data_IF_936819467000
#
_entry.id   IF_936819467000
#
_cell.length_a   1.000
_cell.length_b   1.000
_cell.length_c   1.000
_cell.angle_alpha   90.00
_cell.angle_beta   90.00
_cell.angle_gamma   90.00
#
_symmetry.space_group_name_H-M   'P 1'
#
loop_
_entity.id
_entity.type
_entity.pdbx_description
1 polymer ?
#
# COMPACT_ATOMS: atom_id res chain seq x y z
N UNK A 1 13.92 -0.58 -33.14
CA UNK A 1 13.93 -2.02 -32.38
C UNK A 1 13.01 -2.20 -31.06
N UNK A 2 11.92 -3.01 -31.60
CA UNK A 2 11.13 -3.61 -30.49
C UNK A 2 11.30 -4.26 -29.44
N UNK A 3 11.85 -3.11 -28.30
CA UNK A 3 11.63 -3.55 -27.06
C UNK A 3 9.88 -4.23 -26.74
N UNK A 4 10.31 -6.27 -26.91
CA UNK A 4 9.28 -6.44 -25.96
C UNK A 4 9.39 -6.33 -24.71
N UNK A 5 8.36 -5.71 -23.91
CA UNK A 5 8.06 -5.03 -22.52
C UNK A 5 7.58 -6.62 -22.38
N UNK A 6 9.19 -7.24 -21.30
CA UNK A 6 8.03 -8.45 -20.70
C UNK A 6 7.00 -7.97 -19.03
N UNK A 7 5.86 -8.23 -19.69
CA UNK A 7 5.04 -8.05 -19.23
C UNK A 7 5.19 -9.40 -18.05
N UNK A 8 5.64 -9.10 -16.40
CA UNK A 8 5.52 -9.66 -15.57
C UNK A 8 4.08 -9.76 -14.92
N UNK A 9 2.97 -10.88 -14.85
CA UNK A 9 2.30 -10.99 -14.12
C UNK A 9 1.86 -11.36 -12.70
N UNK A 10 2.23 -10.05 -11.85
CA UNK A 10 2.31 -10.69 -10.24
C UNK A 10 1.29 -10.04 -9.73
N UNK A 11 0.93 -10.20 -8.25
CA UNK A 11 -0.32 -9.49 -7.73
C UNK A 11 0.14 -9.56 -5.97
N UNK A 12 -0.32 -9.20 -5.00
CA UNK A 12 -0.21 -9.17 -4.01
C UNK A 12 0.26 -10.63 -3.62
N UNK A 13 1.16 -11.06 -2.36
CA UNK A 13 0.79 -12.04 -2.37
C UNK A 13 -0.51 -12.62 -1.04
N UNK A 14 0.02 -13.80 -0.36
CA UNK A 14 -1.49 -14.23 0.75
C UNK A 14 -0.80 -14.19 2.13
N UNK A 15 -1.34 -12.92 2.95
CA UNK A 15 -0.81 -12.92 3.53
C UNK A 15 -1.64 -13.52 5.30
N UNK A 16 -0.64 -14.36 5.39
CA UNK A 16 -1.08 -15.49 6.88
C UNK A 16 -1.65 -14.86 7.90
N UNK A 17 -1.61 -13.15 8.29
CA UNK A 17 -2.10 -12.44 9.62
C UNK A 17 -3.62 -12.17 8.63
N UNK A 18 -4.11 -12.13 7.60
CA UNK A 18 -5.45 -11.85 6.98
C UNK A 18 -6.00 -13.22 6.30
N UNK A 19 -6.45 -14.24 6.73
CA UNK A 19 -6.43 -15.32 6.31
C UNK A 19 -8.00 -15.31 6.20
N UNK A 20 -8.96 -14.77 6.32
CA UNK A 20 -10.32 -14.44 6.11
C UNK A 20 -10.47 -14.06 4.95
N UNK A 21 -11.89 -14.19 4.94
CA UNK A 21 -12.60 -13.71 3.29
C UNK A 21 -12.13 -11.63 3.06
N UNK A 22 -12.70 -11.44 4.37
CA UNK A 22 -12.76 -9.60 4.94
C UNK A 22 -10.91 -9.40 4.44
N UNK A 23 -10.74 -8.65 3.66
CA UNK A 23 -9.47 -8.34 2.80
C UNK A 23 -9.23 -6.74 3.46
N UNK A 24 -10.77 -5.76 3.99
CA UNK A 24 -10.66 -4.82 4.53
C UNK A 24 -9.53 -4.05 5.05
N UNK A 25 -9.24 -5.06 6.23
CA UNK A 25 -8.00 -4.76 7.57
C UNK A 25 -6.53 -5.06 6.46
N UNK A 26 -6.15 -5.77 5.68
CA UNK A 26 -5.32 -6.04 5.07
C UNK A 26 -5.00 -5.00 4.23
N UNK A 27 -6.24 -4.04 3.03
CA UNK A 27 -5.68 -3.04 2.66
C UNK A 27 -5.18 -2.05 3.69
N UNK A 28 -6.39 -1.67 4.34
CA UNK A 28 -5.86 -0.32 5.55
C UNK A 28 -4.40 -0.43 5.98
N UNK A 29 -3.67 -1.69 6.66
CA UNK A 29 -2.66 -2.01 6.89
C UNK A 29 -1.80 -1.76 6.07
N UNK A 30 -2.00 -2.32 5.15
CA UNK A 30 -0.89 -1.72 4.21
C UNK A 30 -0.53 -0.40 3.59
N UNK A 31 -1.58 0.05 3.18
CA UNK A 31 -1.81 1.08 3.03
C UNK A 31 -1.01 2.54 4.44
N UNK A 32 -1.14 2.27 5.56
CA UNK A 32 -0.49 2.55 6.78
C UNK A 32 0.86 2.46 6.87
N UNK A 33 1.35 0.92 6.49
CA UNK A 33 2.70 0.49 6.91
C UNK A 33 3.43 1.27 5.39
N UNK A 34 3.10 1.89 4.16
CA UNK A 34 3.67 2.55 3.37
C UNK A 34 4.48 3.39 3.84
N UNK A 35 3.36 4.36 3.98
CA UNK A 35 3.25 5.81 4.33
C UNK A 35 4.23 5.88 6.50
N UNK A 36 4.55 5.14 6.80
CA UNK A 36 4.93 4.97 7.96
C UNK A 36 6.39 4.54 7.76
N UNK A 37 6.60 3.52 6.37
CA UNK A 37 7.80 3.11 6.25
C UNK A 37 9.37 4.27 5.11
N UNK A 38 7.79 4.84 4.45
CA UNK A 38 8.48 6.35 3.62
C UNK A 38 9.07 7.24 4.94
N UNK A 39 8.32 7.37 6.01
CA UNK A 39 8.67 8.32 6.56
C UNK A 39 9.41 8.24 7.53
N UNK A 40 10.02 6.97 7.71
CA UNK A 40 10.82 6.34 8.55
C UNK A 40 12.50 6.02 7.79
N UNK A 41 12.05 5.32 6.48
CA UNK A 41 13.29 5.41 5.91
C UNK A 41 13.80 5.66 4.70
N UNK A 42 12.57 6.96 3.81
CA UNK A 42 12.64 7.37 2.82
C UNK A 42 12.04 6.33 1.68
N UNK A 43 11.44 7.08 0.78
CA UNK A 43 11.09 6.42 -0.32
C UNK A 43 11.62 5.47 -1.42
N UNK A 44 12.94 5.66 -1.04
CA UNK A 44 13.74 4.49 -1.73
C UNK A 44 13.96 3.33 -1.30
N UNK A 45 13.69 2.83 -0.38
CA UNK A 45 13.55 1.15 0.39
C UNK A 45 12.98 1.12 -0.29
N UNK A 46 13.55 -0.55 -0.50
CA UNK A 46 12.65 -1.64 -1.75
C UNK A 46 11.49 -2.35 -0.34
N UNK A 47 12.11 -2.51 0.87
CA UNK A 47 10.53 -3.10 1.26
C UNK A 47 9.19 -2.20 1.40
N UNK A 48 9.66 -0.77 0.89
CA UNK A 48 8.30 0.29 1.43
C UNK A 48 7.57 -0.01 0.03
N UNK A 49 8.86 -0.02 -0.97
CA UNK A 49 7.87 -0.07 -2.68
C UNK A 49 6.80 -1.48 -2.63
N UNK A 50 7.20 -2.98 -1.91
CA UNK A 50 6.64 -3.88 -1.37
C UNK A 50 4.84 -3.46 -1.01
N UNK A 51 4.95 -3.14 0.07
CA UNK A 51 3.65 -2.46 0.63
C UNK A 51 2.90 -1.47 -0.37
N UNK A 52 3.51 -0.62 -1.47
CA UNK A 52 2.61 0.43 -2.29
C UNK A 52 1.96 -0.70 -3.40
N UNK A 53 2.71 -1.58 -3.99
CA UNK A 53 2.31 -2.77 -4.65
C UNK A 53 0.90 -3.62 -3.94
N UNK A 54 1.14 -4.07 -2.51
CA UNK A 54 0.10 -4.64 -2.02
C UNK A 54 -1.10 -3.60 -1.79
N UNK A 55 -0.98 -2.48 -1.62
CA UNK A 55 -2.40 -1.82 -1.26
C UNK A 55 -2.92 -1.32 -2.57
N UNK A 56 -2.28 -0.85 -3.59
CA UNK A 56 -2.18 -0.80 -4.97
C UNK A 56 -3.19 -1.96 -5.23
N UNK A 57 -3.11 -3.01 -4.98
CA UNK A 57 -3.45 -4.63 -5.93
C UNK A 57 -4.62 -4.72 -5.09
N UNK A 58 -4.64 -4.64 -3.88
CA UNK A 58 -5.88 -5.06 -2.95
C UNK A 58 -7.21 -3.60 -2.60
N UNK A 59 -6.91 -2.80 -2.44
CA UNK A 59 -7.70 -1.37 -1.88
C UNK A 59 -8.40 -0.84 -3.03
N UNK A 60 -9.53 -0.55 -2.93
CA UNK A 60 -10.51 0.13 -4.09
C UNK A 60 -9.84 1.86 -4.00
N UNK A 61 -9.67 1.87 -5.17
CA UNK A 61 -8.99 3.12 -5.72
C UNK A 61 -10.05 4.82 -5.31
N UNK A 62 -10.96 4.57 -4.62
CA UNK A 62 -12.16 5.84 -4.06
C UNK A 62 -11.43 5.26 -2.62
N UNK A 63 -11.17 4.72 -2.01
CA UNK A 63 -10.69 4.28 -0.67
C UNK A 63 -9.26 5.44 -0.43
N UNK A 64 -8.47 4.53 -1.49
CA UNK A 64 -6.67 5.65 -1.68
C UNK A 64 -7.41 6.87 -1.72
N UNK A 65 -7.94 7.32 -2.69
CA UNK A 65 -7.87 8.95 -2.80
C UNK A 65 -8.65 9.27 -1.48
N UNK A 66 -9.35 9.13 -0.56
CA UNK A 66 -10.16 9.44 0.60
C UNK A 66 -9.20 9.36 1.47
N UNK A 67 -8.30 8.18 1.61
CA UNK A 67 -7.46 8.65 2.62
C UNK A 67 -5.94 9.68 2.09
N UNK A 68 -5.81 9.76 0.99
CA UNK A 68 -5.35 10.50 0.84
C UNK A 68 -5.37 12.11 1.23
N UNK A 69 -6.33 12.45 0.90
CA UNK A 69 -7.25 13.47 1.18
C UNK A 69 -7.04 13.96 2.62
N UNK A 70 -7.19 12.94 3.45
CA UNK A 70 -7.48 12.79 5.11
C UNK A 70 -6.00 12.72 5.43
N UNK A 71 -5.41 12.85 4.57
CA UNK A 71 -3.72 12.23 5.40
C UNK A 71 -3.13 13.69 5.06
N UNK A 72 -3.38 14.65 3.81
CA UNK A 72 -2.58 15.86 3.53
C UNK A 72 -3.73 16.65 4.72
N UNK A 73 -4.95 16.81 4.98
CA UNK A 73 -5.44 17.52 5.60
C UNK A 73 -4.67 17.11 6.98
N UNK A 74 -4.65 16.05 7.52
CA UNK A 74 -3.80 15.51 9.17
C UNK A 74 -5.17 14.96 9.86
N UNK A 75 -6.65 14.66 9.20
CA UNK A 75 -7.22 13.71 9.97
C UNK A 75 -7.36 12.18 9.67
N UNK A 76 -6.13 11.76 9.76
CA UNK A 76 -6.39 10.34 9.81
C UNK A 76 -6.23 9.56 11.20
N UNK A 77 -7.07 8.84 11.02
CA UNK A 77 -7.43 8.19 12.63
C UNK A 77 -6.09 7.41 12.93
N UNK A 78 -4.99 7.72 12.44
CA UNK A 78 -3.82 6.73 12.92
C UNK A 78 -2.63 7.42 12.61
N UNK A 79 -1.42 7.22 13.61
CA UNK A 79 -0.45 7.88 13.23
C UNK A 79 0.16 7.24 12.53
N UNK A 80 0.95 8.25 11.17
CA UNK A 80 1.73 7.80 9.84
C UNK A 80 3.11 8.13 10.43
N UNK A 81 3.38 9.20 11.42
CA UNK A 81 4.61 9.84 11.70
C UNK A 81 5.04 8.39 12.46
N UNK A 82 6.45 8.12 13.32
CA UNK A 82 7.06 7.69 13.88
C UNK A 82 7.32 8.47 15.61
#
# INVERSE_FOLDING_TARGET
MSDTVEIKIETAPFDARFPNTNQSKHCWQSYGDYYKCINARGEEFTPCKEFKKVFQSICPSEWVSKWDEQREEGNLPFKVTV
#
